data_IF_914688748800
#
_entry.id   IF_914688748800
#
_cell.length_a   1.000
_cell.length_b   1.000
_cell.length_c   1.000
_cell.angle_alpha   90.00
_cell.angle_beta   90.00
_cell.angle_gamma   90.00
#
_symmetry.space_group_name_H-M   'P 1'
#
loop_
_entity.id
_entity.type
_entity.pdbx_description
1 polymer ?
#
# COMPACT_ATOMS: atom_id res chain seq x y z
N UNK A 1 -34.90 -67.54 9.11
CA UNK A 1 -34.68 -66.38 9.23
C UNK A 1 -36.16 -65.98 8.56
N UNK A 2 -36.94 -64.89 9.60
CA UNK A 2 -38.17 -64.51 9.03
C UNK A 2 -38.23 -63.13 8.41
N UNK A 3 -39.33 -63.08 7.66
CA UNK A 3 -39.36 -62.13 6.98
C UNK A 3 -39.54 -60.14 7.65
N UNK A 4 -39.65 -60.53 8.99
CA UNK A 4 -39.06 -59.13 9.60
C UNK A 4 -37.68 -58.79 9.56
N UNK A 5 -37.37 -59.95 9.77
CA UNK A 5 -35.20 -59.97 9.93
C UNK A 5 -35.14 -59.27 8.80
N UNK A 6 -35.52 -59.68 7.78
CA UNK A 6 -34.98 -58.84 6.80
C UNK A 6 -35.54 -57.55 6.54
N UNK A 7 -36.64 -57.31 6.82
CA UNK A 7 -37.07 -56.05 6.63
C UNK A 7 -36.28 -54.89 7.33
N UNK A 8 -35.84 -55.53 9.09
CA UNK A 8 -34.70 -54.78 9.40
C UNK A 8 -33.23 -54.82 9.06
N UNK A 9 -32.88 -55.52 8.57
CA UNK A 9 -31.80 -55.70 7.77
C UNK A 9 -31.79 -54.65 6.76
N UNK A 10 -32.66 -54.73 5.76
CA UNK A 10 -32.47 -53.75 4.95
C UNK A 10 -33.00 -52.34 5.25
N UNK A 11 -33.27 -51.87 6.14
CA UNK A 11 -33.75 -50.62 7.07
C UNK A 11 -32.51 -50.24 7.71
N UNK A 12 -31.31 -50.88 8.12
CA UNK A 12 -30.24 -50.74 8.52
C UNK A 12 -29.26 -50.25 7.98
N UNK A 13 -29.38 -51.09 6.75
CA UNK A 13 -28.32 -50.91 5.27
C UNK A 13 -28.75 -49.63 4.76
N UNK A 14 -29.96 -49.60 4.95
CA UNK A 14 -30.64 -47.96 4.37
C UNK A 14 -29.81 -47.22 4.97
N UNK A 15 -30.53 -46.93 6.05
CA UNK A 15 -29.97 -45.97 7.20
C UNK A 15 -27.68 -45.63 7.27
N UNK A 16 -27.58 -47.22 6.98
CA UNK A 16 -26.27 -46.69 6.91
C UNK A 16 -25.65 -46.33 5.77
N UNK A 17 -26.02 -46.53 4.69
CA UNK A 17 -26.24 -45.69 3.30
C UNK A 17 -26.22 -44.42 3.04
N UNK A 18 -27.29 -43.71 4.07
CA UNK A 18 -27.48 -42.56 3.86
C UNK A 18 -26.39 -41.82 5.10
N UNK A 19 -26.19 -42.15 5.81
CA UNK A 19 -25.24 -41.62 6.90
C UNK A 19 -23.75 -41.80 6.14
N UNK A 20 -23.72 -42.59 5.77
CA UNK A 20 -22.38 -42.75 4.93
C UNK A 20 -22.24 -41.50 3.43
N UNK A 21 -23.56 -41.75 3.04
CA UNK A 21 -23.37 -40.74 2.17
C UNK A 21 -23.60 -39.08 2.93
N UNK A 22 -23.68 -38.83 3.84
CA UNK A 22 -24.13 -37.49 4.51
C UNK A 22 -22.49 -37.13 5.14
N UNK A 23 -21.80 -38.42 5.43
CA UNK A 23 -20.71 -37.78 6.14
C UNK A 23 -19.35 -37.41 4.61
N UNK A 24 -19.99 -38.05 3.66
CA UNK A 24 -18.86 -38.14 2.42
C UNK A 24 -19.00 -36.73 1.79
N UNK A 25 -20.85 -36.56 1.82
CA UNK A 25 -20.73 -35.06 1.02
C UNK A 25 -20.46 -33.83 2.14
N UNK A 26 -20.55 -34.09 3.55
CA UNK A 26 -19.93 -33.08 4.50
C UNK A 26 -18.55 -32.61 4.42
N UNK A 27 -17.90 -34.08 4.31
CA UNK A 27 -16.40 -33.91 4.05
C UNK A 27 -15.95 -33.14 2.94
N UNK A 28 -16.89 -33.45 1.50
CA UNK A 28 -16.44 -32.90 0.36
C UNK A 28 -16.63 -31.61 0.61
N UNK A 29 -17.69 -30.40 0.94
CA UNK A 29 -18.03 -29.67 1.09
C UNK A 29 -17.02 -28.54 2.00
N UNK A 30 -16.46 -29.81 2.71
CA UNK A 30 -15.72 -28.87 3.79
C UNK A 30 -14.38 -28.63 3.06
N UNK A 31 -13.71 -29.80 2.77
CA UNK A 31 -12.35 -29.95 2.39
C UNK A 31 -12.51 -28.58 0.63
N UNK A 32 -13.48 -28.74 0.31
CA UNK A 32 -13.52 -27.83 -0.96
C UNK A 32 -13.75 -26.40 -0.48
N UNK A 33 -14.41 -26.12 0.28
CA UNK A 33 -13.92 -24.73 1.44
C UNK A 33 -12.93 -24.46 1.73
N UNK A 34 -12.12 -25.26 2.42
CA UNK A 34 -11.14 -25.20 2.63
C UNK A 34 -9.55 -25.24 1.69
N UNK A 35 -10.11 -25.91 0.41
CA UNK A 35 -9.13 -26.08 -0.30
C UNK A 35 -9.32 -24.18 -1.13
N UNK A 36 -10.24 -23.77 -1.44
CA UNK A 36 -10.52 -22.72 -1.89
C UNK A 36 -9.91 -21.06 -1.08
N UNK A 37 -10.51 -21.75 0.21
CA UNK A 37 -9.82 -20.48 1.14
C UNK A 37 -8.04 -20.59 1.20
N UNK A 38 -7.71 -22.01 1.06
CA UNK A 38 -5.90 -21.85 0.61
C UNK A 38 -5.89 -21.55 -1.02
N UNK A 39 -6.58 -22.06 -1.85
CA UNK A 39 -6.38 -21.51 -3.35
C UNK A 39 -6.60 -19.93 -3.37
N UNK A 40 -7.09 -18.81 -2.65
CA UNK A 40 -7.33 -17.73 -2.37
C UNK A 40 -6.38 -17.18 -1.80
N UNK A 41 -5.73 -17.69 -0.76
CA UNK A 41 -4.80 -17.18 0.04
C UNK A 41 -3.34 -16.98 -0.51
N UNK A 42 -2.88 -18.08 -1.90
CA UNK A 42 -1.84 -18.29 -1.98
C UNK A 42 -1.92 -17.50 -3.39
N UNK A 43 -3.23 -17.71 -4.26
CA UNK A 43 -3.39 -16.35 -5.13
C UNK A 43 -3.01 -14.62 -5.02
N UNK A 44 -3.57 -14.56 -3.62
CA UNK A 44 -3.07 -13.90 -3.06
C UNK A 44 -2.38 -13.06 -2.77
N UNK A 45 -1.69 -13.78 -2.19
CA UNK A 45 -0.11 -14.04 -1.92
C UNK A 45 1.11 -13.12 -3.00
N UNK A 46 0.38 -14.46 -4.43
CA UNK A 46 0.45 -14.11 -5.62
C UNK A 46 0.82 -12.97 -6.03
N UNK A 47 -0.17 -12.09 -5.92
CA UNK A 47 -0.41 -10.50 -6.11
C UNK A 47 -0.68 -9.12 -5.49
N UNK A 48 0.42 -9.89 -4.37
CA UNK A 48 0.86 -9.18 -3.71
C UNK A 48 1.67 -7.60 -4.32
N UNK A 49 1.53 -6.48 -3.68
CA UNK A 49 2.11 -5.39 -4.01
C UNK A 49 3.46 -5.23 -3.10
N UNK A 50 4.24 -4.77 -3.02
CA UNK A 50 5.29 -3.71 -2.54
C UNK A 50 6.28 -3.25 -2.87
N UNK A 51 5.99 -1.85 -2.75
CA UNK A 51 6.64 -0.28 -2.65
C UNK A 51 7.84 -0.71 -2.15
N UNK A 52 8.94 0.16 -2.65
CA UNK A 52 9.93 0.25 -2.00
C UNK A 52 11.04 1.32 -2.96
N UNK A 53 11.71 1.83 -2.49
CA UNK A 53 12.36 3.10 -3.31
C UNK A 53 13.03 2.90 -4.35
N UNK A 54 12.95 3.54 -5.04
CA UNK A 54 14.04 3.03 -6.84
C UNK A 54 14.91 3.20 -6.32
N UNK A 55 15.90 2.72 -7.40
CA UNK A 55 17.26 2.24 -7.82
C UNK A 55 17.97 3.58 -7.23
N UNK A 56 19.08 3.46 -7.71
CA UNK A 56 20.17 5.02 -7.97
C UNK A 56 20.25 5.24 -9.82
N UNK A 57 20.19 3.86 -10.55
CA UNK A 57 20.05 3.90 -11.53
C UNK A 57 19.16 4.24 -12.82
N UNK A 58 17.82 3.80 -12.05
CA UNK A 58 16.09 4.23 -12.08
C UNK A 58 16.52 5.77 -12.90
N UNK A 59 15.70 5.75 -14.20
CA UNK A 59 15.58 6.86 -14.64
C UNK A 59 14.78 8.02 -13.89
N UNK A 60 15.10 9.05 -13.96
CA UNK A 60 14.27 10.23 -13.56
C UNK A 60 12.66 9.95 -14.18
N UNK A 61 12.15 10.44 -12.58
CA UNK A 61 10.54 10.71 -12.93
C UNK A 61 10.22 12.30 -13.03
N UNK A 62 9.20 12.53 -13.56
CA UNK A 62 8.99 13.76 -14.09
C UNK A 62 7.26 13.52 -13.25
N UNK A 63 6.98 14.44 -12.13
CA UNK A 63 5.74 14.43 -11.27
C UNK A 63 5.02 15.35 -11.39
N UNK A 64 4.15 15.58 -11.99
CA UNK A 64 3.27 16.68 -12.16
C UNK A 64 1.86 16.31 -11.08
N UNK A 65 1.57 17.09 -10.36
CA UNK A 65 0.62 17.27 -9.13
C UNK A 65 -1.05 17.76 -9.61
N UNK A 66 -1.62 17.41 -10.56
CA UNK A 66 -2.33 18.01 -11.49
C UNK A 66 -2.57 19.12 -11.76
N UNK A 67 -1.87 20.01 -11.35
CA UNK A 67 -1.70 21.64 -11.46
C UNK A 67 -0.55 21.83 -12.38
N UNK A 68 0.01 23.08 -12.79
CA UNK A 68 1.06 23.60 -13.73
C UNK A 68 3.01 23.13 -12.83
N UNK A 69 2.45 22.64 -11.81
CA UNK A 69 3.82 22.29 -11.11
C UNK A 69 4.19 21.08 -11.46
N UNK A 70 5.61 20.91 -11.78
CA UNK A 70 6.31 19.64 -12.42
C UNK A 70 7.53 19.62 -11.30
N UNK A 71 8.19 18.61 -10.69
CA UNK A 71 9.03 18.54 -10.24
C UNK A 71 10.03 17.01 -10.78
N UNK A 72 11.14 17.30 -10.71
CA UNK A 72 11.80 16.25 -11.02
C UNK A 72 12.26 15.23 -9.69
N UNK A 73 12.25 14.27 -9.99
CA UNK A 73 12.61 12.94 -8.89
C UNK A 73 13.43 12.09 -9.55
N UNK A 74 14.77 11.99 -9.07
CA UNK A 74 16.11 11.21 -9.52
C UNK A 74 15.75 9.59 -8.62
N UNK A 75 16.68 8.54 -9.71
CA UNK A 75 16.27 7.56 -8.94
C UNK A 75 16.85 7.31 -7.46
N UNK A 76 16.24 6.57 -6.53
CA UNK A 76 16.51 6.54 -5.04
C UNK A 76 16.19 7.80 -4.45
N UNK A 77 15.47 8.41 -5.56
CA UNK A 77 15.32 9.93 -4.45
C UNK A 77 13.99 10.38 -4.17
N UNK A 78 14.20 11.64 -3.87
CA UNK A 78 12.67 12.43 -3.44
C UNK A 78 12.82 13.91 -3.68
N UNK A 79 11.77 14.33 -4.11
CA UNK A 79 12.07 16.24 -4.14
C UNK A 79 10.52 16.29 -2.87
N UNK A 80 10.90 18.10 -2.56
CA UNK A 80 9.89 18.67 -1.68
C UNK A 80 10.67 20.11 -1.94
N UNK A 81 9.14 20.75 -2.16
CA UNK A 81 9.42 22.13 -3.22
C UNK A 81 8.46 23.13 -2.49
N UNK A 82 8.49 24.08 -2.46
CA UNK A 82 7.76 25.06 -1.71
C UNK A 82 7.38 26.28 -3.12
N UNK A 83 6.08 26.77 -2.94
CA UNK A 83 5.55 27.36 -4.03
C UNK A 83 5.43 26.53 -5.47
N UNK A 84 4.60 27.56 -6.57
CA UNK A 84 4.11 26.61 -8.08
C UNK A 84 3.16 26.49 -8.07
N UNK A 85 2.11 26.67 -9.11
CA UNK A 85 1.01 27.01 -9.49
C UNK A 85 0.50 27.42 -10.02
N UNK A 86 -0.86 27.95 -11.32
CA UNK A 86 -0.86 29.01 -11.64
C UNK A 86 -1.98 29.79 -10.95
N UNK A 87 -1.83 29.12 -10.12
CA UNK A 87 -3.35 29.80 -9.09
C UNK A 87 -4.49 29.02 -8.83
N UNK A 88 -4.69 28.13 -10.17
CA UNK A 88 -6.07 27.02 -10.26
C UNK A 88 -6.41 26.63 -9.07
N UNK A 89 -5.75 25.92 -8.29
CA UNK A 89 -5.72 25.49 -7.28
C UNK A 89 -5.18 26.27 -5.34
N UNK A 90 -4.99 26.82 -5.16
CA UNK A 90 -4.62 28.13 -3.86
C UNK A 90 -3.49 29.17 -4.48
N UNK A 91 -3.12 30.08 -3.39
CA UNK A 91 -1.88 30.86 -4.15
C UNK A 91 -0.82 30.28 -4.15
N UNK A 92 -0.39 30.86 -5.68
CA UNK A 92 1.07 30.27 -6.17
C UNK A 92 1.90 29.74 -4.68
N UNK A 93 2.13 30.61 -4.15
CA UNK A 93 3.54 30.68 -3.24
C UNK A 93 3.31 29.98 -2.03
N UNK A 94 1.93 29.48 -1.93
CA UNK A 94 1.55 28.66 -0.61
C UNK A 94 1.53 27.26 -0.50
N UNK A 95 2.00 26.48 -1.38
CA UNK A 95 1.87 25.03 -1.56
C UNK A 95 3.00 24.02 -1.28
N UNK A 96 3.08 22.88 -0.12
CA UNK A 96 4.23 22.62 -0.31
C UNK A 96 3.80 20.85 -1.46
N UNK A 97 4.69 20.97 -2.33
CA UNK A 97 4.88 19.47 -2.96
C UNK A 97 6.47 19.13 -2.55
N UNK A 98 5.58 17.44 -2.09
CA UNK A 98 6.41 15.85 -2.07
C UNK A 98 6.31 15.22 -2.72
N UNK A 99 7.24 14.74 -3.42
CA UNK A 99 7.63 13.50 -4.02
C UNK A 99 8.90 12.18 -3.75
N UNK A 100 8.14 11.11 -4.07
CA UNK A 100 9.55 9.90 -3.98
C UNK A 100 9.00 9.47 -4.93
N UNK A 101 10.13 8.93 -5.85
CA UNK A 101 10.65 7.60 -6.74
C UNK A 101 10.17 6.28 -6.04
N UNK A 102 9.03 5.42 -6.30
CA UNK A 102 9.22 4.37 -5.55
C UNK A 102 8.66 3.04 -7.12
N UNK A 103 9.14 2.10 -6.48
CA UNK A 103 9.05 0.30 -7.31
C UNK A 103 8.18 0.05 -6.80
N UNK A 104 7.55 -0.85 -7.68
CA UNK A 104 6.79 -1.86 -6.93
C UNK A 104 7.69 -3.21 -7.45
N UNK A 105 8.26 -3.75 -6.32
CA UNK A 105 8.87 -4.79 -6.13
C UNK A 105 7.76 -6.60 -6.29
N UNK A 106 6.92 -6.04 -5.71
CA UNK A 106 5.95 -7.14 -5.49
C UNK A 106 5.26 -7.79 -7.23
N UNK A 107 4.19 -8.66 -6.79
CA UNK A 107 3.78 -9.24 -8.25
C UNK A 107 2.67 -8.96 -8.73
N UNK A 108 2.04 -7.84 -8.07
CA UNK A 108 0.68 -7.31 -8.11
C UNK A 108 1.05 -5.70 -8.33
N UNK A 109 -0.40 -5.44 -9.06
CA UNK A 109 -0.40 -3.64 -9.19
C UNK A 109 -0.65 -3.06 -7.98
N UNK A 110 0.29 -2.10 -7.49
CA UNK A 110 -0.12 -1.21 -6.38
C UNK A 110 -0.84 -0.06 -7.11
N UNK A 111 -1.97 -0.20 -5.56
CA UNK A 111 -2.82 1.36 -6.09
C UNK A 111 -2.39 2.16 -4.98
N UNK A 112 -2.39 3.43 -5.00
CA UNK A 112 -1.60 4.16 -3.73
C UNK A 112 -3.24 4.79 -3.11
N UNK A 113 -3.23 4.70 -1.83
CA UNK A 113 -5.17 5.21 -1.24
C UNK A 113 -4.61 6.11 -0.88
N UNK A 114 -3.45 6.78 0.13
CA UNK A 114 -3.34 7.93 0.55
C UNK A 114 -1.69 7.52 1.33
N UNK A 115 -1.31 8.86 2.17
CA UNK A 115 -0.52 9.04 2.83
C UNK A 115 -0.64 10.13 4.05
N UNK A 116 0.68 9.62 5.09
CA UNK A 116 0.89 10.71 6.03
C UNK A 116 2.24 11.39 6.61
N UNK A 117 2.28 12.57 6.61
CA UNK A 117 3.61 13.34 6.46
C UNK A 117 3.86 13.64 7.66
N UNK A 118 5.33 13.28 8.48
CA UNK A 118 6.45 13.68 9.22
C UNK A 118 7.50 14.47 9.06
N UNK A 119 7.47 15.79 9.87
CA UNK A 119 8.83 16.52 9.38
C UNK A 119 9.77 16.01 10.54
N UNK A 120 9.72 14.72 10.41
CA UNK A 120 11.14 14.36 11.45
C UNK A 120 11.68 12.90 10.48
N UNK A 121 12.95 12.83 10.86
CA UNK A 121 13.30 11.07 10.30
C UNK A 121 12.32 10.60 11.88
N UNK A 122 11.14 9.17 11.59
CA UNK A 122 10.69 8.23 12.33
C UNK A 122 11.67 7.13 12.44
N UNK A 123 12.05 6.87 13.81
CA UNK A 123 12.28 5.15 13.94
C UNK A 123 11.54 4.64 15.08
N UNK A 124 10.35 5.04 14.86
CA UNK A 124 9.39 4.58 15.78
C UNK A 124 9.02 3.10 15.45
N UNK A 125 8.19 2.25 15.54
CA UNK A 125 7.71 0.76 15.39
C UNK A 125 6.48 0.79 14.96
N UNK A 126 5.70 1.80 15.20
CA UNK A 126 3.89 1.96 15.19
C UNK A 126 3.79 2.98 14.27
N UNK A 127 2.50 2.73 13.10
CA UNK A 127 2.13 4.27 12.14
C UNK A 127 0.67 4.59 12.43
N UNK A 128 0.64 5.60 11.76
CA UNK A 128 -0.42 6.67 12.18
C UNK A 128 -1.74 5.59 12.19
N UNK A 129 -2.45 5.99 12.81
CA UNK A 129 -3.79 5.75 12.72
C UNK A 129 -4.40 5.89 11.26
N UNK A 130 -5.21 4.86 10.70
CA UNK A 130 -5.68 5.15 9.33
C UNK A 130 -6.58 6.37 8.95
N UNK A 131 -6.98 6.56 9.85
CA UNK A 131 -8.01 8.02 9.75
C UNK A 131 -7.07 9.01 9.88
N UNK A 132 -5.90 9.53 10.06
CA UNK A 132 -5.12 10.55 9.73
C UNK A 132 -4.21 10.21 8.61
N UNK A 133 -4.75 9.15 7.65
CA UNK A 133 -4.06 9.81 6.45
C UNK A 133 -4.89 10.30 5.58
N UNK A 134 -3.84 11.34 4.56
CA UNK A 134 -4.45 11.88 3.17
C UNK A 134 -4.84 11.28 2.26
N UNK A 135 -6.40 11.41 2.07
CA UNK A 135 -6.34 11.03 0.67
C UNK A 135 -5.32 11.24 -0.63
N UNK A 136 -5.51 9.94 -1.45
CA UNK A 136 -4.41 10.67 -2.61
C UNK A 136 -5.42 11.43 -3.46
N UNK A 137 -4.65 12.27 -4.22
CA UNK A 137 -5.38 13.29 -4.93
C UNK A 137 -6.14 12.65 -6.12
N UNK A 138 -4.96 11.83 -6.35
CA UNK A 138 -5.48 11.45 -7.99
C UNK A 138 -4.93 9.60 -7.77
N UNK A 139 -5.86 8.97 -8.37
CA UNK A 139 -5.62 7.25 -8.38
C UNK A 139 -4.03 6.90 -9.25
N UNK A 140 -2.89 6.95 -8.45
CA UNK A 140 -1.81 6.17 -8.98
C UNK A 140 -1.79 4.32 -8.68
N UNK A 141 -1.54 4.10 -9.88
CA UNK A 141 -0.85 2.54 -10.26
C UNK A 141 0.02 2.16 -10.44
N UNK A 142 0.94 1.49 -9.65
CA UNK A 142 2.19 1.36 -10.13
C UNK A 142 2.37 -0.34 -10.49
N UNK A 143 2.53 -0.82 -11.84
CA UNK A 143 2.94 -2.22 -12.05
C UNK A 143 3.28 -3.29 -11.30
N UNK A 144 3.04 -4.56 -11.15
CA UNK A 144 4.54 -5.40 -10.88
C UNK A 144 6.10 -5.08 -11.87
N UNK A 145 6.71 -4.91 -10.77
CA UNK A 145 8.09 -5.13 -11.34
C UNK A 145 8.72 -3.45 -12.01
N UNK A 146 7.56 -2.80 -11.99
CA UNK A 146 7.44 -1.32 -12.60
C UNK A 146 8.09 0.06 -11.83
N UNK A 147 8.48 0.78 -12.05
CA UNK A 147 8.68 2.23 -11.45
C UNK A 147 7.82 3.06 -11.34
N UNK A 148 7.54 3.99 -10.75
CA UNK A 148 6.08 5.19 -10.25
C UNK A 148 6.82 6.28 -9.40
N UNK A 149 6.02 6.94 -8.74
CA UNK A 149 6.08 7.68 -7.72
C UNK A 149 5.12 8.09 -7.05
N UNK A 150 4.99 8.33 -5.43
CA UNK A 150 4.63 8.62 -5.08
C UNK A 150 3.70 10.26 -4.98
N UNK A 151 3.22 10.93 -4.63
CA UNK A 151 3.48 12.45 -4.51
C UNK A 151 1.66 13.17 -3.37
N UNK A 152 2.35 13.58 -2.85
CA UNK A 152 1.92 14.59 -1.30
C UNK A 152 1.87 16.30 -1.90
N UNK A 153 0.49 16.76 -1.97
CA UNK A 153 0.56 17.98 -1.55
C UNK A 153 -0.09 18.81 -0.32
N UNK A 154 0.53 19.83 0.34
CA UNK A 154 -0.30 20.76 1.46
C UNK A 154 -0.53 21.70 0.79
N UNK A 155 -1.42 22.14 0.65
CA UNK A 155 -2.46 23.20 -0.05
C UNK A 155 -3.23 24.20 0.37
N UNK A 156 -3.46 23.41 2.08
CA UNK A 156 -3.94 24.54 3.37
C UNK A 156 -3.27 25.03 3.99
N UNK A 157 -2.91 26.00 4.25
CA UNK A 157 -1.89 26.79 5.27
C UNK A 157 -2.54 27.04 6.72
N UNK A 158 -3.73 26.29 7.39
CA UNK A 158 -4.31 25.95 8.47
C UNK A 158 -4.06 24.41 8.60
N UNK A 159 -3.60 23.75 7.86
CA UNK A 159 -3.75 22.55 8.20
C UNK A 159 -2.41 21.72 9.26
N UNK A 160 -2.38 21.27 10.01
CA UNK A 160 -1.84 21.11 11.21
C UNK A 160 -0.11 20.28 10.95
N UNK A 161 -0.23 19.44 9.11
CA UNK A 161 1.28 19.33 8.93
C UNK A 161 2.02 20.10 8.13
N UNK A 162 1.29 21.16 8.02
CA UNK A 162 1.44 22.43 6.66
C UNK A 162 2.97 23.35 7.04
N UNK A 163 3.36 23.78 8.30
CA UNK A 163 4.13 24.87 8.46
C UNK A 163 5.42 23.80 8.59
N UNK A 164 5.41 22.31 9.43
CA UNK A 164 6.34 21.66 9.48
C UNK A 164 7.08 21.43 8.29
N UNK A 165 6.21 21.14 7.32
CA UNK A 165 6.73 20.24 5.94
C UNK A 165 7.13 21.49 5.07
N UNK A 166 6.99 22.52 5.15
CA UNK A 166 7.27 23.82 4.57
C UNK A 166 8.50 24.13 4.94
N UNK A 167 8.57 23.96 6.25
CA UNK A 167 9.79 24.31 6.85
C UNK A 167 10.73 23.12 6.15
N UNK A 168 10.83 21.97 6.41
CA UNK A 168 11.65 21.07 5.78
C UNK A 168 12.00 21.03 4.65
N UNK A 169 11.08 21.56 3.81
CA UNK A 169 11.13 21.71 2.51
C UNK A 169 12.44 22.57 2.19
N UNK A 170 12.05 24.03 2.84
CA UNK A 170 12.85 25.37 3.12
C UNK A 170 14.09 25.20 3.48
N UNK A 171 14.13 24.45 4.61
CA UNK A 171 15.76 24.41 5.27
C UNK A 171 16.17 22.81 5.04
N UNK A 172 15.80 22.22 4.31
CA UNK A 172 16.59 21.01 3.94
C UNK A 172 16.21 20.02 4.77
N UNK A 173 15.24 19.67 6.13
CA UNK A 173 15.44 19.12 7.01
C UNK A 173 14.90 17.86 6.52
N UNK A 174 15.45 16.40 7.40
CA UNK A 174 15.08 15.07 7.30
C UNK A 174 13.56 14.51 7.06
N UNK A 175 12.75 14.21 6.49
CA UNK A 175 11.05 13.89 6.97
C UNK A 175 10.67 12.62 6.43
N UNK A 176 10.07 11.57 7.14
CA UNK A 176 9.43 11.03 6.41
C UNK A 176 7.72 11.03 6.01
N UNK A 177 7.39 9.86 5.56
CA UNK A 177 5.96 9.78 4.75
C UNK A 177 5.60 7.97 4.95
N UNK A 178 4.63 7.56 5.55
CA UNK A 178 4.12 6.82 5.32
C UNK A 178 3.04 6.90 4.07
N UNK A 179 3.22 5.61 3.60
CA UNK A 179 2.18 5.75 2.34
C UNK A 179 1.21 4.50 2.48
N UNK A 180 0.00 4.56 2.16
CA UNK A 180 -1.12 3.63 2.50
C UNK A 180 -1.55 2.59 0.67
N UNK A 181 -1.07 1.62 0.65
CA UNK A 181 -1.59 1.47 -0.89
C UNK A 181 -2.16 0.16 -0.35
N UNK A 182 -3.07 -1.03 -1.79
CA UNK A 182 -3.30 -1.88 -1.90
C UNK A 182 -3.33 -2.31 -3.19
N UNK A 183 -4.09 -3.59 -2.96
CA UNK A 183 -4.19 -3.94 -4.59
C UNK A 183 -4.82 -3.34 -5.29
N UNK A 184 -5.42 -3.53 -6.88
CA UNK A 184 -6.15 -3.47 -7.74
C UNK A 184 -7.76 -3.74 -7.31
N UNK A 185 -8.02 -4.64 -6.37
CA UNK A 185 -9.31 -4.61 -5.89
C UNK A 185 -9.97 -3.91 -4.33
N UNK A 186 -8.70 -3.32 -4.43
CA UNK A 186 -8.41 -2.64 -3.02
C UNK A 186 -8.70 -3.43 -1.79
N UNK A 187 -8.16 -4.46 -1.83
CA UNK A 187 -7.68 -5.19 -0.79
C UNK A 187 -6.26 -5.50 -0.20
N UNK A 188 -5.98 -5.92 0.39
CA UNK A 188 -4.23 -6.44 0.61
C UNK A 188 -3.76 -5.02 0.96
N UNK A 189 -4.39 -4.40 1.99
CA UNK A 189 -3.71 -2.80 2.39
C UNK A 189 -2.44 -2.88 3.16
N UNK A 190 -1.26 -2.34 2.70
CA UNK A 190 -0.01 -2.31 3.48
C UNK A 190 0.44 -0.52 3.81
N UNK A 191 0.25 -0.11 4.80
CA UNK A 191 1.25 0.98 4.74
C UNK A 191 2.99 0.20 4.82
N UNK A 192 3.69 1.53 3.97
CA UNK A 192 5.07 1.37 4.08
C UNK A 192 5.50 2.90 4.33
N UNK A 193 6.40 3.00 5.76
CA UNK A 193 6.81 4.20 5.42
C UNK A 193 8.68 4.10 5.28
N UNK A 194 8.89 5.45 4.10
CA UNK A 194 9.77 5.95 3.89
C UNK A 194 10.30 6.97 4.54
N UNK A 195 11.77 6.99 4.76
CA UNK A 195 12.66 8.14 5.45
C UNK A 195 13.05 9.25 4.42
N UNK A 196 13.27 9.99 3.85
CA UNK A 196 13.80 11.12 3.52
C UNK A 196 14.90 11.77 3.77
N UNK A 197 16.12 11.47 3.12
CA UNK A 197 17.40 12.31 3.97
C UNK A 197 18.02 13.27 2.64
N UNK A 198 18.24 14.48 3.61
CA UNK A 198 18.71 15.38 2.04
C UNK A 198 20.10 14.57 1.35
N UNK A 199 20.88 14.81 0.32
CA UNK A 199 22.01 13.98 -0.08
C UNK A 199 22.85 15.48 0.39
N UNK A 200 24.24 14.37 0.94
CA UNK A 200 24.78 15.47 1.20
C UNK A 200 25.67 15.99 -0.23
N UNK A 201 26.24 16.98 -0.40
CA UNK A 201 27.28 17.44 -1.71
C UNK A 201 26.32 17.77 -3.15
N UNK A 202 24.86 17.80 -2.66
CA UNK A 202 23.80 17.81 -3.91
C UNK A 202 22.74 19.03 -3.33
N UNK A 203 23.10 20.10 -3.56
CA UNK A 203 22.44 20.81 -3.32
C UNK A 203 20.44 21.12 -3.63
N UNK A 204 20.00 19.86 -4.50
CA UNK A 204 18.88 19.51 -4.79
C UNK A 204 18.26 18.06 -4.22
N UNK A 205 19.62 17.35 -4.35
CA UNK A 205 19.55 15.72 -3.92
C UNK A 205 18.33 15.73 -2.73
N UNK A 206 17.25 14.22 -2.86
CA UNK A 206 17.01 13.83 -1.36
C UNK A 206 17.15 12.76 -1.93
N UNK A 207 17.66 11.57 -0.81
CA UNK A 207 17.65 10.14 -0.53
C UNK A 207 16.21 9.59 -0.11
N UNK A 208 15.79 8.28 -0.53
CA UNK A 208 14.72 8.01 -0.25
C UNK A 208 15.03 6.45 0.34
N UNK A 209 14.79 5.93 1.50
CA UNK A 209 14.93 4.81 1.85
C UNK A 209 13.58 4.02 2.81
N UNK A 210 13.26 3.10 2.45
CA UNK A 210 12.45 1.98 3.30
C UNK A 210 12.86 2.13 4.82
N UNK A 211 11.77 2.20 5.95
CA UNK A 211 11.91 1.83 6.56
C UNK A 211 11.59 0.64 7.22
N UNK A 212 10.38 0.49 6.78
CA UNK A 212 9.28 -0.73 7.76
C UNK A 212 7.96 -0.44 6.55
N UNK A 213 7.53 -1.83 6.75
CA UNK A 213 6.16 -2.24 6.08
C UNK A 213 5.55 -2.57 7.50
N UNK A 214 4.41 -2.97 7.38
CA UNK A 214 2.58 -2.88 8.30
C UNK A 214 1.55 -3.75 7.48
N UNK A 215 0.93 -4.47 7.53
CA UNK A 215 0.10 -5.44 6.98
C UNK A 215 -1.18 -4.56 7.13
N UNK A 216 -2.06 -4.10 7.12
CA UNK A 216 -3.42 -3.52 7.44
C UNK A 216 -4.55 -4.54 7.57
N UNK A 217 -4.73 -5.73 6.22
CA UNK A 217 -5.67 -6.53 6.65
C UNK A 217 -5.02 -8.15 6.99
N UNK A 218 -4.55 -8.23 7.30
CA UNK A 218 -3.25 -9.66 7.65
C UNK A 218 -2.16 -9.54 8.99
N UNK A 219 -2.11 -10.19 9.24
CA UNK A 219 -0.83 -10.49 10.54
C UNK A 219 0.52 -10.00 9.57
N UNK A 220 0.93 -9.32 10.39
CA UNK A 220 2.16 -8.62 9.76
C UNK A 220 3.28 -9.56 10.13
N UNK A 221 3.90 -8.89 8.59
CA UNK A 221 5.09 -9.74 7.94
C UNK A 221 6.50 -10.35 9.12
N UNK A 222 6.29 -9.95 10.01
CA UNK A 222 7.24 -10.42 11.42
C UNK A 222 6.67 -11.02 12.49
#
# INVERSE_FOLDING_TARGET
>A
MTVSEWSTIASLATALGTLVLAVATFSAVRSSNMMARVAQEQFLTGLRPVLMPTRWEDPVLKVNFGDQKWVRVPGGGAAAEVGGGDGTMGPADDVVYLAVAVRNAGNGIAVLHGWHFYPEWRREQDHAPLEEFHLQARDLYIPAGDIGFWQGALRDVTEPGYPAARKAAETREPWSVEILYGDQEGGQRVISRLNVLPRPGQDDGWVASIARHWNIDRPDPR
#
